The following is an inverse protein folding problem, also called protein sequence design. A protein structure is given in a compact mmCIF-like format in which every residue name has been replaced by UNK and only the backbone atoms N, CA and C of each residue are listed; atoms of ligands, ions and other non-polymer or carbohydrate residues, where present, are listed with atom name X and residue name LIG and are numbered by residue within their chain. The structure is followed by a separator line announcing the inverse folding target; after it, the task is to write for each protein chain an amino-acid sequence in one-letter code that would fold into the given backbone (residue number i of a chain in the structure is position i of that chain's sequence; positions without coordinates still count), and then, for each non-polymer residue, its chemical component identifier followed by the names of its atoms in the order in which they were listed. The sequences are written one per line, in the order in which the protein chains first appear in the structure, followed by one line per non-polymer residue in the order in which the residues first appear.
data_IF_454521979547
#
_entry.id   IF_454521979547
#
_cell.length_a   1.000
_cell.length_b   1.000
_cell.length_c   1.000
_cell.angle_alpha   90.00
_cell.angle_beta   90.00
_cell.angle_gamma   90.00
#
_symmetry.space_group_name_H-M   'P 1'
#
loop_
_entity.id
_entity.type
_entity.pdbx_description
1 polymer ?
#
# COMPACT_ATOMS: atom_id res chain seq x y z
N UNK A 1 -27.39 1.14 -19.42
CA UNK A 1 -28.44 0.64 -18.00
C UNK A 1 -29.89 -0.26 -18.00
N UNK A 2 -29.47 -1.41 -17.49
CA UNK A 2 -30.75 -2.00 -17.45
C UNK A 2 -31.11 -2.26 -16.07
N UNK A 3 -32.59 -2.03 -15.93
CA UNK A 3 -33.43 -1.95 -14.81
C UNK A 3 -33.67 -3.33 -14.41
N UNK A 4 -33.29 -3.58 -13.12
CA UNK A 4 -33.75 -4.97 -12.83
C UNK A 4 -34.80 -4.47 -11.87
N UNK A 5 -36.46 -4.57 -12.37
CA UNK A 5 -37.39 -4.40 -11.20
C UNK A 5 -37.73 -5.78 -10.59
N UNK A 6 -37.78 -5.59 -9.19
CA UNK A 6 -38.27 -7.15 -8.24
C UNK A 6 -39.03 -7.80 -8.85
N UNK A 7 -39.26 -8.94 -8.56
CA UNK A 7 -40.17 -10.03 -8.91
C UNK A 7 -41.54 -9.83 -8.15
N UNK A 8 -42.09 -9.00 -7.36
CA UNK A 8 -42.94 -8.81 -6.92
C UNK A 8 -43.15 -10.07 -5.83
N UNK A 9 -44.20 -9.90 -4.86
CA UNK A 9 -44.62 -11.04 -4.04
C UNK A 9 -46.05 -11.28 -4.59
N UNK A 10 -46.37 -12.32 -4.31
CA UNK A 10 -47.70 -12.49 -4.50
C UNK A 10 -48.56 -12.54 -3.13
N UNK A 11 -49.86 -11.42 -3.43
CA UNK A 11 -50.95 -11.11 -2.49
C UNK A 11 -50.91 -12.22 -1.29
N UNK A 12 -51.17 -11.63 0.07
CA UNK A 12 -51.17 -12.62 1.51
C UNK A 12 -52.89 -12.95 1.17
N UNK A 13 -52.96 -14.20 1.38
CA UNK A 13 -54.38 -14.89 1.69
C UNK A 13 -55.42 -15.15 0.31
N UNK A 14 -54.70 -15.32 -0.77
CA UNK A 14 -55.33 -15.32 -2.07
C UNK A 14 -55.43 -16.89 -2.63
N UNK A 15 -56.39 -17.42 -2.34
CA UNK A 15 -56.12 -18.75 -2.98
C UNK A 15 -55.75 -19.10 -4.47
N UNK A 16 -55.16 -19.97 -4.88
CA UNK A 16 -55.09 -20.35 -6.33
C UNK A 16 -55.80 -21.05 -6.93
N UNK A 17 -56.86 -20.37 -7.55
CA UNK A 17 -58.71 -21.05 -8.18
C UNK A 17 -58.33 -22.02 -9.23
N UNK A 18 -57.58 -21.97 -10.20
CA UNK A 18 -57.10 -22.44 -10.99
C UNK A 18 -55.29 -23.27 -11.09
N UNK A 19 -55.23 -24.25 -10.64
CA UNK A 19 -53.49 -24.49 -10.51
C UNK A 19 -53.77 -25.85 -12.25
N UNK A 20 -52.27 -25.26 -12.65
CA UNK A 20 -51.87 -25.60 -14.05
C UNK A 20 -51.06 -27.09 -14.01
N UNK A 21 -50.43 -27.21 -12.43
CA UNK A 21 -49.30 -28.28 -11.70
C UNK A 21 -49.31 -28.19 -10.42
N UNK A 22 -48.14 -28.73 -10.41
CA UNK A 22 -47.23 -28.59 -9.02
C UNK A 22 -45.41 -28.23 -10.07
N UNK A 23 -45.29 -26.94 -8.78
CA UNK A 23 -43.64 -26.98 -9.29
C UNK A 23 -42.53 -28.07 -8.80
N UNK A 24 -42.06 -28.89 -9.56
CA UNK A 24 -41.18 -29.85 -8.78
C UNK A 24 -40.00 -29.46 -8.29
N UNK A 25 -39.41 -27.90 -8.09
CA UNK A 25 -38.40 -27.10 -7.54
C UNK A 25 -39.31 -26.89 -6.03
N UNK A 26 -40.18 -25.73 -5.85
CA UNK A 26 -41.21 -25.28 -4.87
C UNK A 26 -41.88 -26.55 -4.50
N UNK A 27 -42.61 -27.37 -4.86
CA UNK A 27 -43.73 -28.02 -4.10
C UNK A 27 -44.93 -27.18 -3.88
N UNK A 28 -45.42 -26.16 -4.72
CA UNK A 28 -46.09 -25.28 -4.73
C UNK A 28 -46.87 -25.51 -6.23
N UNK A 29 -48.58 -25.32 -5.93
CA UNK A 29 -49.21 -25.56 -7.05
C UNK A 29 -49.34 -23.78 -7.79
N UNK A 30 -48.78 -24.41 -9.17
CA UNK A 30 -48.66 -23.39 -10.43
C UNK A 30 -49.76 -22.77 -10.96
N UNK A 31 -50.04 -21.36 -10.55
CA UNK A 31 -51.31 -20.54 -11.72
C UNK A 31 -50.73 -20.55 -13.09
N UNK A 32 -51.93 -20.41 -13.93
CA UNK A 32 -51.60 -20.65 -14.96
C UNK A 32 -50.65 -19.42 -15.82
N UNK A 33 -50.06 -19.80 -16.59
CA UNK A 33 -49.20 -18.88 -17.60
C UNK A 33 -47.81 -18.69 -16.35
N UNK A 34 -47.78 -19.51 -15.48
CA UNK A 34 -46.32 -18.94 -14.34
C UNK A 34 -45.58 -20.21 -14.76
N UNK A 35 -44.07 -19.34 -14.84
CA UNK A 35 -42.99 -20.90 -15.48
C UNK A 35 -42.19 -20.22 -14.58
N UNK A 36 -41.54 -21.29 -13.59
CA UNK A 36 -40.16 -20.97 -12.73
C UNK A 36 -39.31 -20.68 -13.30
N UNK A 37 -38.27 -20.18 -13.08
CA UNK A 37 -37.36 -19.24 -13.52
C UNK A 37 -36.01 -20.00 -12.33
N UNK A 38 -34.95 -20.59 -12.83
CA UNK A 38 -34.16 -21.23 -12.12
C UNK A 38 -32.91 -19.69 -11.51
N UNK A 39 -33.09 -18.86 -12.27
CA UNK A 39 -32.05 -17.42 -12.22
C UNK A 39 -33.05 -16.35 -10.87
N UNK A 40 -33.92 -17.09 -10.72
CA UNK A 40 -34.85 -16.66 -8.89
C UNK A 40 -35.03 -17.80 -8.10
N UNK A 41 -34.21 -18.80 -8.38
CA UNK A 41 -34.26 -19.65 -7.64
C UNK A 41 -32.30 -19.97 -7.00
N UNK A 42 -31.70 -19.22 -7.60
CA UNK A 42 -30.49 -18.95 -6.74
C UNK A 42 -30.07 -18.05 -6.08
N UNK A 43 -30.93 -18.05 -5.19
CA UNK A 43 -30.09 -17.78 -3.47
C UNK A 43 -29.51 -19.46 -3.12
N UNK A 44 -28.02 -19.36 -2.85
CA UNK A 44 -27.69 -18.68 -1.70
C UNK A 44 -26.12 -18.99 -1.81
N UNK A 45 -24.95 -18.33 -2.56
CA UNK A 45 -24.32 -17.91 -1.56
C UNK A 45 -24.96 -17.39 -0.38
N UNK A 46 -24.54 -17.74 1.04
CA UNK A 46 -25.22 -17.32 1.98
C UNK A 46 -24.68 -16.14 2.29
N UNK A 47 -25.83 -15.28 2.22
CA UNK A 47 -25.08 -14.01 2.67
C UNK A 47 -24.09 -13.45 3.41
N UNK A 48 -24.57 -14.57 4.32
CA UNK A 48 -23.09 -14.42 5.56
C UNK A 48 -21.87 -14.42 5.07
N UNK A 49 -21.47 -15.55 3.69
CA UNK A 49 -20.44 -15.93 3.35
C UNK A 49 -19.96 -15.01 2.62
N UNK A 50 -20.78 -14.08 1.91
CA UNK A 50 -20.48 -12.74 0.50
C UNK A 50 -19.77 -11.55 2.02
N UNK A 51 -20.68 -11.38 2.93
CA UNK A 51 -20.49 -10.56 4.34
C UNK A 51 -18.93 -10.66 5.05
N UNK A 52 -18.87 -12.21 5.12
CA UNK A 52 -17.49 -12.77 5.80
C UNK A 52 -16.43 -12.31 4.73
N UNK A 53 -16.88 -12.74 3.33
CA UNK A 53 -15.56 -12.53 2.71
C UNK A 53 -15.03 -11.03 2.13
N UNK A 54 -16.17 -9.92 2.02
CA UNK A 54 -16.01 -8.52 2.20
C UNK A 54 -15.24 -7.81 3.53
N UNK A 55 -15.60 -8.76 5.04
CA UNK A 55 -15.41 -8.30 5.78
C UNK A 55 -13.36 -9.09 6.24
N UNK A 56 -13.03 -10.26 5.42
CA UNK A 56 -11.91 -10.69 5.29
C UNK A 56 -10.94 -9.96 4.44
N UNK A 57 -11.31 -9.58 3.19
CA UNK A 57 -10.70 -8.57 2.51
C UNK A 57 -10.11 -6.95 2.92
N UNK A 58 -11.16 -6.91 3.37
CA UNK A 58 -10.87 -5.40 4.39
C UNK A 58 -9.92 -5.57 5.03
N UNK A 59 -9.91 -6.07 6.55
CA UNK A 59 -8.72 -6.61 7.37
C UNK A 59 -7.61 -7.12 6.33
N UNK A 60 -7.38 -7.30 5.72
CA UNK A 60 -6.32 -8.05 5.07
C UNK A 60 -5.57 -6.76 4.19
N UNK A 61 -6.51 -6.10 3.50
CA UNK A 61 -6.25 -4.60 2.70
C UNK A 61 -5.80 -3.65 4.00
N UNK A 62 -6.31 -3.66 5.00
CA UNK A 62 -6.23 -2.81 5.95
C UNK A 62 -4.50 -3.03 6.86
N UNK A 63 -4.33 -4.34 6.56
CA UNK A 63 -2.94 -4.88 7.30
C UNK A 63 -1.68 -4.51 6.22
N UNK A 64 -2.28 -4.41 5.04
CA UNK A 64 -1.33 -4.36 3.60
C UNK A 64 -0.88 -2.95 4.00
N UNK A 65 -2.10 -1.82 4.08
CA UNK A 65 -2.05 -0.77 4.30
C UNK A 65 -1.02 0.17 5.37
N UNK A 66 -1.28 -0.58 6.57
CA UNK A 66 -0.62 -0.30 7.70
C UNK A 66 1.14 -0.28 7.67
N UNK A 67 0.78 -2.10 7.11
CA UNK A 67 2.44 -2.34 6.84
C UNK A 67 3.45 -1.02 5.72
N UNK A 68 2.94 -0.89 4.76
CA UNK A 68 3.25 -0.07 3.47
C UNK A 68 3.47 1.40 4.03
N UNK A 69 2.17 1.97 5.19
CA UNK A 69 2.56 3.29 5.90
C UNK A 69 3.66 3.10 6.45
N UNK A 70 3.86 1.77 7.58
CA UNK A 70 5.15 1.73 8.14
C UNK A 70 6.28 1.56 7.64
N UNK A 71 6.75 0.98 6.30
CA UNK A 71 7.83 0.87 5.30
C UNK A 71 7.52 2.42 4.69
N UNK A 72 6.81 3.02 4.34
CA UNK A 72 7.43 4.50 3.82
C UNK A 72 7.98 5.38 5.17
N UNK A 73 7.10 5.42 6.28
CA UNK A 73 7.59 6.33 6.97
C UNK A 73 9.17 6.04 7.63
N UNK A 74 9.52 4.49 7.37
CA UNK A 74 11.16 4.24 7.97
C UNK A 74 11.91 4.02 6.92
N UNK A 75 11.50 3.98 5.64
CA UNK A 75 12.29 4.74 4.75
C UNK A 75 12.28 6.14 4.59
N UNK A 76 11.48 6.52 4.96
CA UNK A 76 11.31 8.10 4.74
C UNK A 76 12.39 8.81 5.43
N UNK A 77 12.42 7.96 7.16
CA UNK A 77 13.10 8.54 8.15
C UNK A 77 14.52 8.74 7.49
N UNK A 78 15.06 7.86 7.22
CA UNK A 78 16.42 7.22 6.65
C UNK A 78 16.85 7.71 5.36
N UNK A 79 16.35 8.37 4.89
CA UNK A 79 16.07 9.20 3.72
C UNK A 79 16.50 10.81 3.93
N UNK A 80 15.64 10.83 5.11
CA UNK A 80 15.57 12.27 5.28
C UNK A 80 17.26 12.62 6.07
N UNK A 81 17.94 11.84 6.56
CA UNK A 81 18.97 11.67 7.72
C UNK A 81 20.18 11.26 6.46
N UNK A 82 20.13 11.02 4.86
CA UNK A 82 20.85 10.92 4.26
C UNK A 82 21.30 9.88 4.73
N UNK A 83 20.80 8.63 5.11
CA UNK A 83 21.71 7.32 5.14
C UNK A 83 20.65 6.28 4.27
N UNK A 84 21.29 4.96 3.67
CA UNK A 84 20.52 3.80 3.59
C UNK A 84 20.39 2.85 4.96
N UNK A 85 19.32 1.69 4.53
CA UNK A 85 18.98 1.10 5.41
C UNK A 85 20.53 0.21 6.06
N UNK A 86 21.44 -0.08 5.26
CA UNK A 86 22.74 -0.61 6.02
C UNK A 86 23.23 0.37 6.48
N UNK A 87 24.02 1.59 5.67
CA UNK A 87 24.67 2.93 6.42
C UNK A 87 23.57 3.09 8.02
N UNK A 88 22.09 3.14 8.14
CA UNK A 88 21.87 3.42 9.79
C UNK A 88 22.49 2.54 10.66
N UNK A 89 22.58 1.19 10.67
CA UNK A 89 23.01 -0.02 11.44
C UNK A 89 24.36 0.72 11.48
N UNK A 90 25.10 0.80 10.54
CA UNK A 90 26.51 1.17 10.96
C UNK A 90 27.07 2.43 11.37
N UNK A 91 25.95 3.58 11.21
CA UNK A 91 26.17 4.62 11.58
C UNK A 91 25.12 4.66 13.73
N UNK A 92 24.67 3.91 13.62
CA UNK A 92 24.00 3.30 15.12
C UNK A 92 24.83 2.50 15.59
N UNK A 93 25.62 2.18 15.21
CA UNK A 93 26.98 1.43 15.99
C UNK A 93 28.25 2.02 15.84
N UNK A 94 28.43 3.23 15.11
CA UNK A 94 29.59 4.02 15.35
C UNK A 94 29.16 5.36 16.15
N UNK A 95 28.19 5.92 16.09
CA UNK A 95 27.75 6.62 17.07
C UNK A 95 27.49 5.91 18.76
N UNK A 96 27.20 4.72 19.04
CA UNK A 96 27.57 4.23 20.21
C UNK A 96 29.10 4.23 20.44
N UNK A 97 29.85 3.83 19.72
CA UNK A 97 31.58 3.96 19.63
C UNK A 97 32.46 5.39 19.88
N UNK A 98 31.22 6.14 19.76
CA UNK A 98 31.52 7.86 20.01
C UNK A 98 31.20 8.09 20.58
N UNK A 99 29.76 7.78 21.26
CA UNK A 99 29.14 7.72 22.75
C UNK A 99 30.51 7.77 23.93
N UNK A 100 30.98 6.53 23.65
CA UNK A 100 31.86 5.93 25.07
C UNK A 100 33.28 6.94 24.90
N UNK A 101 33.70 7.61 23.83
CA UNK A 101 34.82 8.40 23.89
C UNK A 101 34.27 9.82 23.96
N UNK A 102 32.85 9.74 24.50
CA UNK A 102 32.12 11.21 24.44
C UNK A 102 32.53 12.14 23.21
N UNK A 103 32.43 11.88 22.14
CA UNK A 103 32.39 12.15 21.12
C UNK A 103 30.65 11.80 20.70
N UNK A 104 30.06 13.36 19.40
CA UNK A 104 29.22 12.98 18.87
C UNK A 104 29.53 12.56 17.11
N UNK A 105 28.90 11.57 17.05
CA UNK A 105 28.89 11.26 15.55
C UNK A 105 27.91 11.92 15.00
N UNK A 106 28.39 12.56 13.62
CA UNK A 106 27.57 13.21 12.59
C UNK A 106 27.80 12.63 11.14
N UNK A 107 26.43 12.37 10.68
CA UNK A 107 26.39 11.61 9.12
C UNK A 107 27.10 12.19 7.94
N UNK A 108 28.53 12.07 7.56
CA UNK A 108 28.80 12.78 6.77
C UNK A 108 28.22 13.18 5.23
N UNK A 109 27.28 11.97 4.99
CA UNK A 109 26.06 12.15 3.82
C UNK A 109 24.59 12.80 4.10
N UNK A 110 24.80 13.38 5.39
CA UNK A 110 23.14 14.18 5.49
C UNK A 110 23.63 15.39 5.54
N UNK A 111 22.84 16.45 4.45
CA UNK A 111 22.80 17.35 3.74
C UNK A 111 21.98 18.21 4.27
N UNK A 112 20.88 17.52 5.37
CA UNK A 112 19.53 18.22 5.68
C UNK A 112 18.07 17.42 4.45
N UNK A 113 17.16 17.18 5.56
CA UNK A 113 16.01 16.46 4.60
C UNK A 113 15.48 16.58 3.28
N UNK A 114 15.96 18.21 2.78
CA UNK A 114 15.38 18.73 1.93
C UNK A 114 16.00 18.21 0.46
N UNK A 115 17.64 17.88 1.02
CA UNK A 115 18.78 18.36 -0.32
C UNK A 115 18.93 16.84 -0.06
N UNK A 116 18.82 15.57 0.75
CA UNK A 116 18.55 14.55 0.81
C UNK A 116 17.17 14.12 0.40
N UNK A 117 15.97 14.32 -0.01
CA UNK A 117 15.58 13.49 -1.01
C UNK A 117 16.06 14.15 -2.14
N UNK A 118 16.20 15.36 -2.51
CA UNK A 118 16.43 15.68 -4.24
C UNK A 118 17.86 14.77 -4.37
N UNK A 119 18.51 14.30 -3.77
CA UNK A 119 19.65 13.77 -3.96
C UNK A 119 18.88 11.94 -4.36
N UNK A 120 18.46 11.41 -3.48
CA UNK A 120 17.81 10.16 -3.48
C UNK A 120 17.00 10.35 -4.59
N UNK A 121 16.01 11.25 -5.32
CA UNK A 121 15.11 11.15 -6.10
C UNK A 121 15.80 11.54 -7.72
N UNK A 122 16.62 12.00 -7.31
CA UNK A 122 17.42 12.52 -8.58
C UNK A 122 17.08 13.76 -9.17
N UNK A 123 16.21 14.34 -8.55
CA UNK A 123 15.77 15.62 -9.22
C UNK A 123 15.92 16.70 -8.73
N UNK A 124 16.33 17.88 -9.39
CA UNK A 124 16.33 19.48 -9.25
C UNK A 124 15.89 20.15 -8.59
N UNK A 125 14.12 20.22 -8.90
CA UNK A 125 13.27 20.82 -8.61
C UNK A 125 12.02 19.77 -8.26
N UNK A 126 11.52 20.21 -7.14
CA UNK A 126 10.70 19.41 -6.76
C UNK A 126 9.04 19.77 -7.52
N UNK A 127 9.13 20.71 -8.37
CA UNK A 127 7.89 20.88 -9.06
C UNK A 127 7.90 19.83 -10.43
N UNK A 128 8.83 20.53 -11.04
CA UNK A 128 8.81 20.61 -12.68
C UNK A 128 9.22 19.29 -13.09
N UNK A 129 9.83 18.58 -12.10
CA UNK A 129 10.60 17.09 -12.14
C UNK A 129 9.91 15.87 -11.47
N UNK A 130 9.20 16.20 -10.77
CA UNK A 130 8.79 15.15 -10.04
C UNK A 130 7.60 14.42 -10.35
N UNK A 131 6.75 14.76 -11.44
CA UNK A 131 6.25 13.88 -12.38
C UNK A 131 6.31 13.20 -12.94
N UNK A 132 7.52 13.62 -14.22
CA UNK A 132 8.01 13.31 -15.46
C UNK A 132 9.31 12.15 -14.36
N UNK A 133 10.00 12.48 -13.23
CA UNK A 133 11.13 11.50 -13.47
C UNK A 133 10.34 10.47 -12.53
N UNK A 134 9.48 10.58 -11.45
CA UNK A 134 9.46 9.74 -10.45
C UNK A 134 7.83 9.13 -10.80
N UNK A 135 6.96 9.52 -11.39
CA UNK A 135 5.19 8.99 -11.20
C UNK A 135 5.00 8.35 -12.92
N UNK A 136 6.07 8.45 -13.82
CA UNK A 136 5.79 7.78 -15.20
C UNK A 136 7.89 6.88 -14.60
N UNK A 137 7.22 5.54 -15.45
CA UNK A 137 8.50 4.81 -15.26
C UNK A 137 9.83 5.55 -15.85
N UNK A 138 10.69 6.02 -15.51
CA UNK A 138 11.90 6.58 -15.96
C UNK A 138 12.54 5.95 -16.33
N UNK A 139 13.61 6.40 -17.46
CA UNK A 139 14.78 5.96 -18.52
C UNK A 139 15.64 6.70 -18.24
N UNK A 140 15.69 7.50 -17.32
CA UNK A 140 16.70 8.67 -16.74
C UNK A 140 18.23 8.08 -15.77
N UNK A 141 18.92 8.54 -16.51
CA UNK A 141 20.12 7.97 -15.49
C UNK A 141 19.75 8.91 -14.20
N UNK A 142 20.82 8.10 -13.19
CA UNK A 142 20.70 8.69 -11.79
C UNK A 142 22.18 9.69 -11.88
N UNK A 143 22.07 10.58 -11.21
CA UNK A 143 23.23 11.86 -11.13
C UNK A 143 24.44 10.66 -10.66
N UNK A 144 25.59 11.66 -10.82
CA UNK A 144 26.95 10.64 -10.61
C UNK A 144 27.40 9.59 -11.18
N UNK A 145 28.28 8.52 -10.48
CA UNK A 145 28.88 7.19 -10.95
C UNK A 145 28.52 6.79 -9.83
N UNK A 146 27.96 6.84 -8.53
CA UNK A 146 27.75 5.49 -8.07
C UNK A 146 28.88 5.48 -6.71
N UNK A 147 29.96 5.97 -7.05
CA UNK A 147 31.22 5.60 -6.43
C UNK A 147 31.86 6.62 -5.65
N UNK A 148 31.47 7.66 -6.58
CA UNK A 148 32.17 9.11 -5.13
C UNK A 148 30.99 9.92 -4.67
N UNK A 149 30.38 10.27 -3.73
CA UNK A 149 29.70 11.23 -3.22
C UNK A 149 30.55 12.48 -2.40
N UNK A 150 29.95 13.31 -2.36
CA UNK A 150 30.13 14.79 -1.91
C UNK A 150 29.92 14.22 0.02
N UNK A 151 30.72 15.06 0.33
CA UNK A 151 30.91 14.99 1.81
C UNK A 151 29.74 16.35 1.76
N UNK A 152 29.39 16.06 3.26
CA UNK A 152 28.59 17.60 3.61
C UNK A 152 29.13 18.63 4.10
N UNK A 153 30.72 18.22 4.97
CA UNK A 153 31.20 18.51 5.21
C UNK A 153 32.90 18.69 5.06
N UNK A 154 33.74 19.18 4.63
CA UNK A 154 35.13 18.98 4.79
C UNK A 154 36.12 18.15 5.34
N UNK A 155 36.58 17.71 4.19
CA UNK A 155 37.74 16.54 5.31
C UNK A 155 38.48 16.81 6.38
N UNK A 156 38.60 18.05 6.55
CA UNK A 156 39.51 18.23 7.69
C UNK A 156 38.52 18.21 9.02
N UNK A 157 37.09 18.69 9.24
CA UNK A 157 36.37 17.88 9.96
C UNK A 157 36.27 16.91 10.05
N UNK A 158 36.16 16.04 9.23
CA UNK A 158 36.10 14.37 9.19
C UNK A 158 37.52 13.63 9.78
N UNK A 159 38.97 14.33 9.62
CA UNK A 159 40.25 13.39 9.86
C UNK A 159 40.19 13.14 11.09
N UNK A 160 39.65 13.68 12.57
CA UNK A 160 40.28 13.43 13.69
C UNK A 160 39.17 11.83 14.02
N UNK A 161 38.55 11.41 12.85
CA UNK A 161 37.16 10.36 12.99
C UNK A 161 37.40 9.21 12.51
N UNK A 162 38.56 9.62 11.76
CA UNK A 162 38.67 8.27 10.49
C UNK A 162 40.31 7.64 10.60
N UNK A 163 40.80 8.42 11.41
CA UNK A 163 42.37 7.97 11.60
C UNK A 163 42.94 6.81 12.89
N UNK A 164 42.26 6.17 12.94
CA UNK A 164 42.08 5.05 14.20
C UNK A 164 41.56 3.82 13.78
N UNK A 165 42.12 3.48 12.60
CA UNK A 165 41.21 2.26 12.13
C UNK A 165 43.22 1.25 11.44
N UNK A 166 43.87 1.76 12.10
CA UNK A 166 44.88 1.27 11.87
C UNK A 166 45.22 0.52 13.18
#
# INVERSE_FOLDING_TARGET
MGCRTEPGYPPQGHMIEVAVGVCKHCIQPKPPRTHHCSETCHELVSGRMVQYLILVEFFVALAIVVGLLWLIYSHGKIISNGETSIEYYINLATAKKFAMRRKVYMNPYDFGWRKNWKSFLGIDDFRGDFFKKIIIPSVYQPNGDGLIWPFAFSLDELLPHVQRQT
#
